data_IF_426450849872
#
_entry.id   IF_426450849872
#
_cell.length_a   1.000
_cell.length_b   1.000
_cell.length_c   1.000
_cell.angle_alpha   90.00
_cell.angle_beta   90.00
_cell.angle_gamma   90.00
#
_symmetry.space_group_name_H-M   'P 1'
#
loop_
_entity.id
_entity.type
_entity.pdbx_description
1 polymer ?
#
# COMPACT_ATOMS: atom_id res chain seq x y z
N UNK A 1 -7.39 6.84 2.36
CA UNK A 1 -6.40 8.14 2.41
C UNK A 1 -6.02 8.26 1.00
N UNK A 2 -6.21 9.70 0.95
CA UNK A 2 -5.93 10.21 -0.85
C UNK A 2 -4.16 11.02 -0.39
N UNK A 3 -3.83 10.74 -1.48
CA UNK A 3 -2.67 10.96 -1.98
C UNK A 3 -2.42 12.63 -1.27
N UNK A 4 -3.70 12.98 -1.24
CA UNK A 4 -3.37 14.68 -1.28
C UNK A 4 -3.01 14.72 0.11
N UNK A 5 -2.69 14.11 1.01
CA UNK A 5 -1.99 14.20 2.38
C UNK A 5 -0.50 13.71 2.82
N UNK A 6 -0.32 13.25 2.10
CA UNK A 6 0.61 12.85 1.53
C UNK A 6 1.65 12.94 -0.27
N UNK A 7 1.70 14.16 -0.30
CA UNK A 7 2.22 14.29 -1.75
C UNK A 7 3.07 13.81 -2.11
N UNK A 8 3.58 13.01 -3.30
CA UNK A 8 4.83 12.07 -3.75
C UNK A 8 5.70 13.29 -3.72
N UNK A 9 7.19 13.25 -3.35
CA UNK A 9 8.26 13.56 -3.78
C UNK A 9 8.75 13.24 -5.06
N UNK A 10 9.50 14.17 -5.82
CA UNK A 10 10.63 13.98 -6.48
C UNK A 10 11.43 12.90 -6.53
N UNK A 11 12.19 12.11 -7.10
CA UNK A 11 13.19 11.55 -6.41
C UNK A 11 13.86 10.54 -7.56
N UNK A 12 15.18 10.65 -7.61
CA UNK A 12 15.99 10.11 -8.73
C UNK A 12 15.63 8.54 -8.89
N UNK A 13 15.20 8.22 -10.38
CA UNK A 13 15.62 6.87 -11.17
C UNK A 13 16.53 6.08 -10.56
N UNK A 14 15.95 4.69 -10.94
CA UNK A 14 17.09 3.84 -10.25
C UNK A 14 18.47 3.65 -11.33
N UNK A 15 18.16 4.30 -12.73
CA UNK A 15 18.84 4.58 -13.61
C UNK A 15 19.73 5.90 -13.44
N UNK A 16 19.44 6.80 -12.69
CA UNK A 16 20.36 7.83 -12.51
C UNK A 16 20.46 7.72 -11.42
N UNK A 17 19.99 6.77 -10.06
CA UNK A 17 20.80 6.21 -8.85
C UNK A 17 21.98 5.00 -9.37
N UNK A 18 22.08 4.34 -10.22
CA UNK A 18 23.12 3.52 -11.14
C UNK A 18 24.17 4.18 -11.59
N UNK A 19 23.99 5.21 -11.94
CA UNK A 19 24.62 6.05 -12.96
C UNK A 19 25.49 7.00 -11.92
N UNK A 20 25.02 7.53 -10.63
CA UNK A 20 25.58 8.38 -10.17
C UNK A 20 26.48 7.27 -8.81
N UNK A 21 26.39 6.38 -8.55
CA UNK A 21 27.34 4.95 -7.86
C UNK A 21 28.40 4.21 -9.08
N UNK A 22 27.85 4.50 -10.41
CA UNK A 22 29.11 4.00 -11.12
C UNK A 22 29.74 5.14 -12.22
N UNK A 23 29.32 6.22 -11.99
CA UNK A 23 30.19 7.39 -12.46
C UNK A 23 30.61 7.96 -11.65
N UNK A 24 30.33 8.33 -10.38
CA UNK A 24 30.81 9.16 -9.13
C UNK A 24 30.17 10.33 -9.71
N UNK A 25 29.41 10.77 -10.52
CA UNK A 25 28.97 11.99 -11.05
C UNK A 25 27.73 12.68 -9.71
N UNK A 26 27.39 13.43 -9.45
CA UNK A 26 26.25 14.37 -8.59
C UNK A 26 25.54 13.75 -9.39
N UNK A 27 24.32 13.81 -8.69
CA UNK A 27 22.57 13.41 -9.06
C UNK A 27 22.06 14.51 -9.33
N UNK A 28 21.63 14.62 -10.45
CA UNK A 28 21.00 15.33 -11.58
C UNK A 28 20.02 16.62 -10.55
N UNK A 29 20.37 18.11 -10.88
CA UNK A 29 19.69 18.44 -10.45
C UNK A 29 17.74 18.09 -10.23
N UNK A 30 17.03 18.26 -8.82
CA UNK A 30 15.77 17.76 -8.46
C UNK A 30 14.61 18.04 -9.70
N UNK A 31 15.18 18.63 -10.68
CA UNK A 31 14.22 19.05 -11.65
C UNK A 31 14.22 18.30 -12.78
N UNK A 32 15.27 17.35 -12.70
CA UNK A 32 15.40 16.34 -13.87
C UNK A 32 15.05 14.95 -13.52
N UNK A 33 14.59 14.86 -12.00
CA UNK A 33 14.19 13.61 -11.17
C UNK A 33 12.79 13.01 -12.21
N UNK A 34 13.04 12.13 -12.88
CA UNK A 34 11.65 11.13 -13.69
C UNK A 34 10.76 10.69 -12.81
N UNK A 35 11.03 9.96 -11.42
CA UNK A 35 10.65 9.34 -10.50
C UNK A 35 10.07 9.98 -9.75
N UNK A 36 9.03 9.25 -9.02
CA UNK A 36 8.30 9.79 -7.91
C UNK A 36 8.22 8.61 -6.63
N UNK A 37 8.66 9.01 -5.33
CA UNK A 37 8.95 8.43 -4.15
C UNK A 37 7.76 9.17 -3.17
N UNK A 38 7.82 7.85 -2.42
CA UNK A 38 7.29 8.66 -0.63
C UNK A 38 7.79 9.81 -0.15
N UNK A 39 7.01 10.69 0.38
CA UNK A 39 7.53 11.94 0.87
C UNK A 39 7.66 11.13 2.33
N UNK A 40 9.03 12.20 3.12
CA UNK A 40 10.03 11.83 4.21
C UNK A 40 8.29 11.57 5.57
N UNK A 41 6.81 12.81 5.23
CA UNK A 41 6.16 12.52 6.01
C UNK A 41 5.59 11.11 6.18
N UNK A 42 5.07 10.77 4.63
CA UNK A 42 4.71 9.49 4.16
C UNK A 42 5.37 8.20 5.06
N UNK A 43 6.33 8.71 4.79
CA UNK A 43 7.72 7.59 5.38
C UNK A 43 7.93 7.36 6.56
N UNK A 44 7.32 8.53 7.84
CA UNK A 44 7.77 8.81 9.06
C UNK A 44 6.56 8.02 9.48
N UNK A 45 5.00 8.18 8.43
CA UNK A 45 3.82 7.54 9.12
C UNK A 45 3.56 5.81 8.47
N UNK A 46 4.14 5.78 7.63
CA UNK A 46 3.71 4.24 7.22
C UNK A 46 4.85 3.17 6.75
N UNK A 47 6.01 3.85 7.45
CA UNK A 47 6.93 3.14 6.58
C UNK A 47 7.60 3.32 5.22
N UNK A 48 7.66 2.41 4.41
CA UNK A 48 7.30 1.85 2.94
C UNK A 48 6.61 0.63 2.86
N UNK A 49 5.17 0.72 2.53
CA UNK A 49 4.39 -0.49 2.37
C UNK A 49 4.85 -0.89 1.35
N UNK A 50 5.62 -0.43 0.10
CA UNK A 50 5.77 -0.96 -1.19
C UNK A 50 6.98 -0.44 -1.79
N UNK A 51 8.19 -1.03 -2.58
CA UNK A 51 8.97 -1.04 -3.15
C UNK A 51 8.56 0.48 -4.11
N UNK A 52 7.66 1.26 -4.68
CA UNK A 52 7.64 2.12 -5.72
C UNK A 52 6.80 2.94 -5.46
N UNK A 53 6.00 3.86 -5.49
CA UNK A 53 5.09 5.23 -5.45
C UNK A 53 4.28 4.26 -6.30
N UNK A 54 4.87 3.89 -7.81
CA UNK A 54 4.09 3.79 -8.78
C UNK A 54 2.86 2.69 -8.69
N UNK A 55 3.32 1.94 -7.87
CA UNK A 55 2.96 0.75 -7.50
C UNK A 55 1.64 1.13 -6.16
N UNK A 56 2.20 2.00 -5.40
CA UNK A 56 0.99 2.04 -4.10
C UNK A 56 0.65 2.93 -5.00
N UNK A 57 0.48 4.10 -5.28
CA UNK A 57 -0.49 5.11 -6.08
C UNK A 57 -2.05 3.76 -7.06
N UNK A 58 -1.35 2.81 -7.81
CA UNK A 58 -1.99 1.94 -8.47
C UNK A 58 -3.11 1.43 -7.13
N UNK A 59 -2.76 0.64 -6.30
CA UNK A 59 -3.56 0.43 -5.04
C UNK A 59 -4.28 0.70 -4.66
N UNK A 60 -3.63 2.23 -4.53
CA UNK A 60 -4.65 3.07 -3.64
C UNK A 60 -5.84 4.05 -4.54
N UNK A 61 -5.38 4.02 -5.79
CA UNK A 61 -6.62 4.61 -6.97
C UNK A 61 -7.53 3.09 -7.78
N UNK A 62 -7.15 2.24 -7.30
CA UNK A 62 -7.62 1.07 -8.00
C UNK A 62 -9.67 1.42 -7.50
N UNK A 63 -10.21 1.40 -8.25
CA UNK A 63 -11.49 1.52 -8.01
C UNK A 63 -12.53 -0.23 -7.41
N UNK A 64 -13.16 -0.22 -6.73
CA UNK A 64 -13.63 -1.37 -6.12
C UNK A 64 -14.78 -1.10 -5.26
N UNK A 65 -15.49 -2.23 -5.23
CA UNK A 65 -16.91 -2.04 -4.84
C UNK A 65 -16.95 -1.99 -2.92
N UNK A 66 -16.90 -1.00 -2.21
CA UNK A 66 -16.46 -1.08 -0.65
C UNK A 66 -17.73 -1.70 0.07
N UNK A 67 -18.68 -2.64 -0.51
CA UNK A 67 -19.72 -3.17 -0.04
C UNK A 67 -18.93 -4.73 0.12
N UNK A 68 -17.91 -5.17 -0.50
CA UNK A 68 -17.24 -6.20 -0.55
C UNK A 68 -16.17 -6.44 0.37
N UNK A 69 -16.03 -5.39 1.14
CA UNK A 69 -15.17 -5.18 2.57
C UNK A 69 -15.70 -6.10 3.23
N UNK A 70 -14.93 -7.42 3.80
CA UNK A 70 -15.36 -8.15 4.59
C UNK A 70 -15.42 -7.55 6.03
N UNK A 71 -16.18 -6.89 6.92
CA UNK A 71 -16.22 -6.77 8.17
C UNK A 71 -15.61 -7.61 9.37
N UNK A 72 -14.33 -6.83 9.73
CA UNK A 72 -13.56 -7.95 10.29
C UNK A 72 -13.62 -6.90 11.67
N UNK A 73 -13.89 -7.62 13.18
CA UNK A 73 -14.05 -7.11 14.65
C UNK A 73 -12.79 -7.77 14.94
N UNK A 74 -11.73 -6.58 15.59
CA UNK A 74 -10.37 -6.83 16.15
C UNK A 74 -9.93 -5.55 15.94
N UNK A 75 -8.62 -5.38 16.44
CA UNK A 75 -7.28 -4.33 16.53
C UNK A 75 -6.62 -4.95 14.72
N UNK A 76 -6.31 -4.07 14.61
CA UNK A 76 -5.21 -4.28 13.26
C UNK A 76 -3.77 -5.40 13.46
N UNK A 77 -3.57 -5.42 14.37
CA UNK A 77 -2.98 -6.94 15.01
C UNK A 77 -3.80 -8.12 14.68
N UNK A 78 -4.53 -8.04 15.46
CA UNK A 78 -5.77 -8.98 15.32
C UNK A 78 -6.45 -9.73 14.00
N UNK A 79 -6.34 -8.52 13.39
CA UNK A 79 -6.61 -8.63 11.81
C UNK A 79 -5.87 -9.31 11.05
N UNK A 80 -4.38 -8.74 11.56
CA UNK A 80 -3.08 -9.44 10.59
C UNK A 80 -3.28 -11.09 10.93
N UNK A 81 -3.13 -11.44 12.53
CA UNK A 81 -2.57 -12.75 12.50
C UNK A 81 -3.43 -13.87 12.41
N UNK A 82 -4.90 -13.38 11.86
CA UNK A 82 -6.02 -13.78 11.57
C UNK A 82 -6.32 -14.32 10.30
N UNK A 83 -5.63 -13.44 9.53
CA UNK A 83 -6.16 -12.90 8.18
C UNK A 83 -5.33 -12.90 7.39
N UNK A 84 -4.79 -13.42 5.75
CA UNK A 84 -3.53 -13.41 5.47
C UNK A 84 -4.86 -13.27 3.45
N UNK A 85 -3.97 -12.95 2.59
CA UNK A 85 -3.85 -12.18 1.52
C UNK A 85 -5.29 -13.17 1.22
N UNK A 86 -4.95 -14.47 0.88
CA UNK A 86 -5.61 -15.77 0.39
C UNK A 86 -6.76 -15.62 0.83
N UNK A 87 -7.44 -15.64 2.68
CA UNK A 87 -8.72 -15.61 3.23
C UNK A 87 -9.09 -14.42 3.25
N UNK A 88 -8.72 -13.27 2.68
CA UNK A 88 -9.35 -12.19 2.65
C UNK A 88 -9.83 -12.32 1.10
N UNK A 89 -9.16 -12.70 0.48
CA UNK A 89 -9.46 -12.88 -1.19
C UNK A 89 -10.98 -13.86 -0.96
N UNK A 90 -11.00 -15.14 -0.44
CA UNK A 90 -12.24 -15.89 -0.21
C UNK A 90 -13.35 -15.03 0.47
N UNK A 91 -13.06 -14.22 1.48
CA UNK A 91 -13.97 -14.39 2.08
C UNK A 91 -14.84 -12.88 1.18
N UNK A 92 -14.57 -12.11 0.99
CA UNK A 92 -14.79 -11.43 -0.66
C UNK A 92 -15.46 -11.64 -1.58
N UNK A 93 -14.95 -13.34 -2.13
CA UNK A 93 -15.33 -13.85 -3.06
C UNK A 93 -16.62 -14.26 -2.98
N UNK A 94 -16.80 -14.93 -1.41
CA UNK A 94 -18.29 -15.33 -0.73
C UNK A 94 -19.17 -14.39 -0.65
N UNK A 95 -18.38 -13.41 -0.49
CA UNK A 95 -19.35 -12.10 -0.39
C UNK A 95 -20.28 -11.73 -1.32
N UNK A 96 -19.02 -11.41 -2.40
CA UNK A 96 -19.67 -11.44 -3.88
C UNK A 96 -20.47 -11.88 -4.65
N UNK A 97 -20.48 -13.55 -4.57
CA UNK A 97 -21.67 -14.53 -5.24
C UNK A 97 -22.86 -14.37 -4.20
N UNK A 98 -22.39 -14.52 -2.65
CA UNK A 98 -24.38 -13.71 -1.88
C UNK A 98 -24.22 -12.96 -2.25
N UNK A 99 -24.19 -11.73 -2.51
CA UNK A 99 -24.49 -10.14 -2.96
C UNK A 99 -25.19 -10.82 -4.53
N UNK A 100 -24.78 -11.77 -5.64
CA UNK A 100 -25.02 -11.95 -7.02
C UNK A 100 -24.19 -10.89 -7.65
N UNK A 101 -23.44 -10.64 -7.28
CA UNK A 101 -22.55 -9.65 -7.79
C UNK A 101 -21.09 -10.42 -8.74
N UNK A 102 -20.62 -9.42 -9.18
CA UNK A 102 -19.05 -9.75 -10.21
C UNK A 102 -18.04 -10.46 -8.73
N UNK A 103 -17.32 -11.15 -9.13
CA UNK A 103 -16.41 -11.55 -8.29
C UNK A 103 -15.01 -10.20 -8.95
N UNK A 104 -14.42 -9.81 -7.73
CA UNK A 104 -13.38 -9.04 -8.21
C UNK A 104 -11.71 -9.46 -8.77
N UNK A 105 -11.88 -9.17 -9.85
CA UNK A 105 -9.75 -9.37 -10.39
C UNK A 105 -9.55 -8.94 -9.41
N UNK A 106 -8.13 -9.61 -9.71
CA UNK A 106 -6.62 -9.63 -9.14
C UNK A 106 -6.09 -8.34 -8.98
N UNK A 107 -6.25 -7.42 -9.55
CA UNK A 107 -6.29 -5.81 -9.53
C UNK A 107 -6.64 -5.34 -7.81
N UNK A 108 -8.03 -5.74 -8.38
CA UNK A 108 -9.31 -5.10 -7.72
C UNK A 108 -8.90 -5.49 -6.22
N UNK A 109 -8.60 -7.10 -6.33
CA UNK A 109 -8.21 -7.31 -4.67
C UNK A 109 -7.29 -7.06 -4.76
N UNK A 110 -6.04 -6.70 -4.99
CA UNK A 110 -5.07 -6.15 -4.35
C UNK A 110 -5.07 -4.61 -3.64
N UNK A 111 -5.81 -4.10 -4.91
CA UNK A 111 -6.20 -2.67 -4.40
C UNK A 111 -6.73 -2.60 -2.89
N UNK A 112 -8.45 -3.23 -3.15
CA UNK A 112 -9.23 -3.54 -1.75
C UNK A 112 -8.54 -4.00 -0.28
N UNK A 113 -7.59 -5.20 -0.61
CA UNK A 113 -6.96 -5.73 0.95
C UNK A 113 -5.88 -4.70 0.92
N UNK A 114 -5.16 -3.53 -0.39
CA UNK A 114 -3.89 -2.46 0.44
C UNK A 114 -4.70 -1.35 1.35
N UNK A 115 -6.25 -0.91 0.87
CA UNK A 115 -7.10 0.15 1.39
C UNK A 115 -7.10 -0.28 2.25
N UNK A 116 -8.03 -1.59 2.95
CA UNK A 116 -8.62 -2.57 3.82
C UNK A 116 -7.58 -2.52 5.05
N UNK A 117 -6.36 -2.53 4.65
CA UNK A 117 -5.75 -2.50 5.52
C UNK A 117 -4.90 -1.12 6.04
N UNK A 118 -4.77 -0.53 5.36
CA UNK A 118 -4.07 0.97 6.18
C UNK A 118 -5.13 1.90 6.53
N UNK A 119 -6.64 1.40 6.58
CA UNK A 119 -7.94 2.30 6.73
C UNK A 119 -7.57 1.69 8.33
N UNK A 120 -7.73 0.36 8.72
CA UNK A 120 -7.34 -0.52 9.72
C UNK A 120 -6.38 0.38 10.34
N UNK A 121 -5.07 0.34 10.08
CA UNK A 121 -3.70 0.53 10.59
C UNK A 121 -4.14 2.60 11.42
N UNK A 122 -4.89 2.98 10.30
CA UNK A 122 -5.76 4.43 11.05
C UNK A 122 -6.50 4.19 12.17
N UNK A 123 -7.22 3.25 12.10
CA UNK A 123 -8.28 3.07 13.12
C UNK A 123 -7.72 2.61 14.40
N UNK A 124 -7.08 2.27 14.57
CA UNK A 124 -5.82 1.57 16.02
C UNK A 124 -5.41 2.77 16.80
N UNK A 125 -4.71 3.96 15.50
CA UNK A 125 -4.00 5.08 16.25
C UNK A 125 -3.25 5.02 17.13
N UNK A 126 -2.12 5.18 16.06
CA UNK A 126 -0.67 5.76 16.07
C UNK A 126 0.40 5.21 17.04
N UNK A 127 -0.18 3.93 17.67
CA UNK A 127 0.58 2.92 18.44
C UNK A 127 1.56 2.50 18.31
N UNK A 128 3.22 2.80 18.33
CA UNK A 128 4.13 2.21 18.54
C UNK A 128 4.73 1.40 17.03
N UNK A 129 6.43 2.09 16.43
CA UNK A 129 6.78 1.54 15.58
C UNK A 129 6.43 0.22 14.70
N UNK A 130 6.40 -0.68 15.82
CA UNK A 130 5.88 -2.20 15.48
C UNK A 130 4.97 -2.47 14.58
N UNK A 131 4.39 -1.38 14.40
CA UNK A 131 2.78 -1.54 13.74
C UNK A 131 3.30 -1.32 12.06
N UNK A 132 4.55 -0.66 12.10
CA UNK A 132 4.91 0.28 10.72
C UNK A 132 5.61 -1.38 10.45
N UNK A 133 6.24 -1.89 10.84
CA UNK A 133 6.98 -2.94 10.15
C UNK A 133 6.07 -4.28 9.71
N UNK A 134 4.99 -4.32 10.30
CA UNK A 134 4.24 -5.25 10.41
C UNK A 134 3.26 -4.94 9.19
N UNK A 135 3.05 -3.28 8.86
CA UNK A 135 2.00 -3.09 7.34
C UNK A 135 3.05 -3.65 6.29
N UNK A 136 4.20 -2.80 6.67
CA UNK A 136 5.08 -3.57 5.35
C UNK A 136 5.28 -5.00 4.86
N UNK A 137 5.34 -6.09 5.97
CA UNK A 137 5.39 -7.30 5.81
C UNK A 137 4.22 -7.64 5.51
N UNK A 138 3.20 -7.42 5.66
CA UNK A 138 1.58 -7.67 5.23
C UNK A 138 1.46 -7.46 3.37
N UNK A 139 2.00 -6.36 3.27
CA UNK A 139 2.10 -5.30 2.04
C UNK A 139 2.96 -6.42 0.85
N UNK A 140 4.06 -6.81 1.39
CA UNK A 140 4.89 -7.58 0.82
C UNK A 140 4.25 -8.98 0.65
N UNK A 141 3.35 -9.58 0.89
CA UNK A 141 2.90 -10.81 1.03
C UNK A 141 2.17 -10.82 -0.69
N UNK A 142 1.65 -9.79 -0.70
CA UNK A 142 0.42 -9.16 -2.26
C UNK A 142 1.22 -9.26 -3.39
N UNK A 143 2.75 -8.78 -3.13
CA UNK A 143 3.31 -8.72 -4.49
C UNK A 143 4.23 -10.03 -4.91
#
# INVERSE_FOLDING_TARGET
MSVTNFPPVRAPGKRQQAFYILAGQALADESKWKSFDFSEAFTARYGRPVVYWSHWNRLMSTPYRTELVPRFRGTFNEVLDNMNFLSFCQAVDQKAVHMKGRVLGRLEMEGLYAQFLIKKFDEVGSATYRMRVILKKSMEKVS
#
